data_IF_314392525123
#
_entry.id   IF_314392525123
#
_cell.length_a   1.000
_cell.length_b   1.000
_cell.length_c   1.000
_cell.angle_alpha   90.00
_cell.angle_beta   90.00
_cell.angle_gamma   90.00
#
_symmetry.space_group_name_H-M   'P 1'
#
loop_
_entity.id
_entity.type
_entity.pdbx_description
1 polymer ?
#
# COMPACT_ATOMS: atom_id res chain seq x y z
N UNK A 1 21.25 10.80 -15.69
CA UNK A 1 19.84 10.35 -16.11
C UNK A 1 19.09 11.31 -15.11
N UNK A 2 17.98 12.27 -15.61
CA UNK A 2 17.16 12.79 -14.25
C UNK A 2 16.88 11.98 -13.56
N UNK A 3 16.56 12.10 -12.38
CA UNK A 3 16.36 11.85 -11.31
C UNK A 3 14.46 11.97 -10.97
N UNK A 4 13.90 10.65 -10.99
CA UNK A 4 12.48 10.65 -10.73
C UNK A 4 11.80 11.45 -9.53
N UNK A 5 10.81 12.00 -9.87
CA UNK A 5 10.09 13.20 -8.77
C UNK A 5 9.97 11.93 -7.85
N UNK A 6 9.54 10.98 -7.78
CA UNK A 6 9.20 10.17 -6.16
C UNK A 6 10.32 9.59 -5.93
N UNK A 7 11.73 9.55 -6.44
CA UNK A 7 12.85 8.88 -6.09
C UNK A 7 13.42 10.53 -5.17
N UNK A 8 13.03 11.56 -5.73
CA UNK A 8 13.26 13.01 -4.95
C UNK A 8 12.22 13.50 -4.35
N UNK A 9 11.64 13.00 -3.97
CA UNK A 9 10.28 12.29 -2.92
C UNK A 9 10.60 11.85 -1.66
N UNK A 10 11.01 10.71 -1.84
CA UNK A 10 11.75 9.98 -1.10
C UNK A 10 12.98 10.53 -0.23
N UNK A 11 14.08 10.82 -0.98
CA UNK A 11 15.36 11.34 -0.35
C UNK A 11 14.75 12.46 0.66
N UNK A 12 13.75 13.30 0.51
CA UNK A 12 13.44 14.54 0.99
C UNK A 12 12.74 13.83 2.48
N UNK A 13 11.79 13.11 2.31
CA UNK A 13 11.75 11.94 3.44
C UNK A 13 12.61 11.37 4.06
N UNK A 14 13.56 11.21 3.59
CA UNK A 14 14.49 10.65 4.21
C UNK A 14 14.49 10.95 6.00
N UNK A 15 15.47 12.15 6.01
CA UNK A 15 15.21 12.57 7.44
C UNK A 15 13.80 12.26 8.35
N UNK A 16 12.87 12.33 7.94
CA UNK A 16 11.68 12.78 8.34
C UNK A 16 11.30 11.20 9.01
N UNK A 17 11.10 10.22 7.83
CA UNK A 17 11.63 9.08 8.22
C UNK A 17 12.20 8.45 9.22
N UNK A 18 13.77 8.68 9.40
CA UNK A 18 15.12 8.30 9.94
C UNK A 18 14.32 8.69 11.42
N UNK A 19 14.19 9.75 11.78
CA UNK A 19 13.35 10.70 12.91
C UNK A 19 12.40 10.06 13.63
N UNK A 20 11.49 9.14 12.71
CA UNK A 20 10.62 8.41 13.30
C UNK A 20 10.55 7.06 13.59
N UNK A 21 11.93 6.57 13.35
CA UNK A 21 12.12 5.22 13.82
C UNK A 21 12.01 4.47 14.73
N UNK A 22 12.30 5.22 15.95
CA UNK A 22 12.22 5.14 17.22
C UNK A 22 10.83 5.14 17.97
N UNK A 23 9.67 5.82 16.87
CA UNK A 23 8.73 5.69 17.66
C UNK A 23 7.99 4.80 17.12
N UNK A 24 8.30 4.13 15.76
CA UNK A 24 7.48 3.36 14.81
C UNK A 24 7.78 1.98 15.94
N UNK A 25 8.87 1.76 16.06
CA UNK A 25 9.32 0.42 16.81
C UNK A 25 8.72 0.60 18.21
N UNK A 26 8.57 1.46 19.23
CA UNK A 26 8.01 1.35 20.21
C UNK A 26 6.02 1.77 20.06
N UNK A 27 5.66 1.78 18.70
CA UNK A 27 4.23 1.80 18.34
C UNK A 27 3.83 0.86 17.76
N UNK A 28 4.63 0.08 17.39
CA UNK A 28 4.72 -0.91 16.53
C UNK A 28 3.78 -0.52 14.85
N UNK A 29 3.48 0.68 14.78
CA UNK A 29 3.24 1.37 13.68
C UNK A 29 3.69 2.33 13.35
N UNK A 30 3.33 3.14 11.84
CA UNK A 30 3.26 4.36 11.44
C UNK A 30 2.83 5.57 12.22
N UNK A 31 3.82 6.20 12.62
CA UNK A 31 3.33 7.58 13.03
C UNK A 31 2.32 7.82 12.67
N UNK A 32 1.77 8.74 12.80
CA UNK A 32 0.13 9.32 12.17
C UNK A 32 0.57 10.81 11.23
N UNK A 33 2.06 11.75 11.61
CA UNK A 33 2.70 13.03 10.94
C UNK A 33 2.77 12.13 10.12
N UNK A 34 3.69 10.94 10.27
CA UNK A 34 4.50 10.25 8.88
C UNK A 34 3.59 9.88 8.11
N UNK A 35 2.84 9.21 8.59
CA UNK A 35 1.54 8.76 7.11
C UNK A 35 1.04 9.59 6.49
N UNK A 36 0.74 10.72 7.09
CA UNK A 36 0.40 12.19 6.57
C UNK A 36 1.43 12.55 5.15
N UNK A 37 3.29 12.57 5.60
CA UNK A 37 3.64 12.82 4.89
C UNK A 37 4.02 11.76 3.92
N UNK A 38 3.92 10.64 3.96
CA UNK A 38 3.79 9.86 3.28
C UNK A 38 2.86 9.95 2.24
N UNK A 39 1.27 10.43 2.51
CA UNK A 39 1.13 10.77 1.26
C UNK A 39 0.70 12.15 0.58
N UNK A 40 1.19 13.00 1.53
CA UNK A 40 1.29 14.60 0.94
C UNK A 40 2.79 14.21 -0.47
N UNK A 41 3.79 13.14 -0.08
CA UNK A 41 4.41 12.99 -1.37
C UNK A 41 4.06 12.05 -2.38
N UNK A 42 2.68 11.29 -2.19
CA UNK A 42 1.97 10.52 -3.33
C UNK A 42 2.98 8.78 -3.30
N UNK A 43 3.45 8.67 -2.33
CA UNK A 43 4.43 7.31 -2.12
C UNK A 43 3.52 6.13 -1.55
N UNK A 44 2.23 6.40 -1.58
CA UNK A 44 1.21 5.24 -1.36
C UNK A 44 1.09 5.26 -2.30
N UNK A 45 1.04 5.81 -3.92
CA UNK A 45 0.53 5.68 -4.86
C UNK A 45 1.08 5.39 -6.62
N UNK A 46 2.47 4.89 -5.81
CA UNK A 46 3.80 4.67 -6.95
C UNK A 46 3.10 3.75 -8.21
N UNK A 47 2.34 2.50 -7.90
CA UNK A 47 2.14 1.33 -8.70
C UNK A 47 0.81 1.46 -9.14
N UNK A 48 -0.32 2.57 -9.03
CA UNK A 48 -1.46 2.95 -9.47
C UNK A 48 -1.78 3.22 -10.79
N UNK A 49 -2.57 3.19 -11.48
CA UNK A 49 -2.73 3.52 -13.08
C UNK A 49 -2.45 4.95 -13.01
N UNK A 50 -2.57 5.52 -13.87
CA UNK A 50 -3.05 7.27 -14.16
C UNK A 50 -3.74 7.30 -14.36
N UNK A 51 -4.84 6.54 -14.70
CA UNK A 51 -6.29 7.01 -14.32
C UNK A 51 -6.98 7.17 -13.38
N UNK A 52 -6.56 6.37 -12.54
CA UNK A 52 -6.84 6.62 -10.96
C UNK A 52 -6.07 7.84 -10.18
N UNK A 53 -4.93 8.37 -10.94
CA UNK A 53 -4.18 9.56 -10.19
C UNK A 53 -2.92 8.96 -9.74
N UNK A 54 -2.58 7.42 -10.38
CA UNK A 54 -1.60 6.75 -9.74
C UNK A 54 0.32 7.34 -10.41
N UNK A 55 1.05 7.22 -10.07
CA UNK A 55 2.45 7.41 -10.80
C UNK A 55 2.73 6.12 -11.70
N UNK A 56 2.12 5.04 -11.80
CA UNK A 56 2.41 3.87 -12.80
C UNK A 56 3.86 3.91 -12.78
N UNK A 57 4.60 3.81 -12.18
CA UNK A 57 6.34 3.52 -12.04
C UNK A 57 6.78 2.17 -12.74
N UNK A 58 7.53 2.30 -13.48
CA UNK A 58 8.16 1.38 -14.06
C UNK A 58 8.79 0.69 -12.79
N UNK A 59 8.97 -0.51 -13.05
CA UNK A 59 9.73 -1.62 -11.28
C UNK A 59 10.80 -0.89 -11.25
N UNK A 60 11.78 -0.57 -12.43
CA UNK A 60 12.77 -0.39 -11.64
C UNK A 60 13.06 1.17 -11.18
N UNK A 61 12.56 2.08 -11.42
CA UNK A 61 11.82 3.53 -10.48
C UNK A 61 11.67 3.41 -9.35
N UNK A 62 10.45 1.79 -9.23
CA UNK A 62 9.81 2.07 -7.96
C UNK A 62 10.77 1.01 -7.04
N UNK A 63 11.98 0.44 -7.35
CA UNK A 63 12.54 -0.36 -6.37
C UNK A 63 13.47 1.07 -6.19
N UNK A 64 14.22 1.64 -6.84
CA UNK A 64 14.80 2.88 -6.18
C UNK A 64 14.29 3.84 -5.27
N UNK A 65 13.04 3.90 -5.52
CA UNK A 65 11.61 4.46 -4.27
C UNK A 65 11.85 3.91 -3.57
N UNK A 66 11.96 2.45 -3.21
CA UNK A 66 12.03 1.59 -1.53
C UNK A 66 13.01 1.47 -1.22
N UNK A 67 14.34 1.53 -2.15
CA UNK A 67 15.70 1.04 -1.69
C UNK A 67 16.30 2.54 -0.94
N UNK A 68 15.90 4.07 -1.26
CA UNK A 68 16.04 5.16 -0.66
C UNK A 68 15.02 5.40 0.42
N UNK A 69 13.96 5.01 0.81
CA UNK A 69 12.84 4.75 2.03
C UNK A 69 13.40 3.73 3.07
N UNK A 70 13.94 2.70 2.68
CA UNK A 70 14.66 1.29 3.20
C UNK A 70 16.08 2.09 3.75
N UNK A 71 16.56 2.93 3.34
CA UNK A 71 18.10 3.62 4.06
C UNK A 71 17.61 4.45 5.09
N UNK A 72 16.75 4.84 5.07
CA UNK A 72 16.14 6.01 6.31
C UNK A 72 15.52 4.85 7.56
N UNK A 73 14.24 3.77 7.38
CA UNK A 73 13.30 3.18 8.07
C UNK A 73 13.30 1.87 7.27
N UNK A 74 13.39 0.36 7.57
CA UNK A 74 12.66 -0.28 6.59
C UNK A 74 11.17 -0.98 6.73
N UNK A 75 10.59 -0.54 7.97
CA UNK A 75 9.66 -0.70 8.36
C UNK A 75 8.81 0.10 7.71
N UNK A 76 9.27 1.43 7.35
CA UNK A 76 8.19 2.14 6.43
C UNK A 76 8.18 1.71 5.07
N UNK A 77 9.61 1.64 4.19
CA UNK A 77 9.58 1.20 3.24
C UNK A 77 9.40 -0.20 2.93
N UNK A 78 8.64 -0.96 4.19
CA UNK A 78 8.13 -2.51 3.98
C UNK A 78 6.51 -2.27 3.97
N UNK A 79 5.90 -1.29 4.51
CA UNK A 79 4.60 -0.70 4.98
C UNK A 79 4.20 0.08 3.13
N UNK A 80 5.11 0.90 2.61
CA UNK A 80 4.78 1.47 1.35
C UNK A 80 5.08 0.62 0.63
N UNK A 81 5.96 -0.36 -0.05
CA UNK A 81 6.40 -1.16 -0.88
C UNK A 81 4.94 -2.78 -0.59
N UNK A 82 4.31 -2.66 -0.03
CA UNK A 82 3.13 -3.79 0.22
C UNK A 82 2.53 -3.01 -0.31
N UNK A 83 1.87 -1.79 0.55
CA UNK A 83 0.68 -1.35 0.00
C UNK A 83 0.54 -0.90 -1.72
N UNK A 84 1.82 -0.98 -2.54
CA UNK A 84 2.06 -0.56 -3.20
C UNK A 84 1.66 -2.19 -4.30
N UNK A 85 2.52 -2.84 -3.86
CA UNK A 85 2.56 -3.74 -4.38
C UNK A 85 0.39 -4.70 -4.39
N UNK A 86 0.02 -4.34 -3.58
CA UNK A 86 -1.18 -4.44 -2.95
C UNK A 86 -2.38 -3.42 -4.70
N UNK A 87 -2.04 -2.32 -4.54
CA UNK A 87 -2.53 -1.13 -5.61
C UNK A 87 -2.34 -1.91 -7.19
N UNK A 88 -1.59 -2.89 -7.39
CA UNK A 88 -1.68 -3.53 -8.64
C UNK A 88 -3.12 -4.06 -8.60
N UNK A 89 -3.73 -4.61 -7.90
CA UNK A 89 -5.18 -4.83 -8.13
C UNK A 89 -6.05 -4.12 -8.56
N UNK A 90 -5.52 -2.94 -8.82
CA UNK A 90 -6.25 -1.57 -9.58
C UNK A 90 -6.98 -2.14 -10.90
N UNK A 91 -5.76 -2.72 -11.69
CA UNK A 91 -5.99 -3.58 -12.94
C UNK A 91 -6.51 -4.75 -13.44
N UNK A 92 -7.00 -5.20 -12.20
CA UNK A 92 -7.58 -6.82 -12.48
C UNK A 92 -9.07 -6.12 -12.45
N UNK A 93 -9.31 -5.37 -11.36
CA UNK A 93 -10.49 -4.87 -10.87
C UNK A 93 -11.42 -4.66 -12.18
N UNK A 94 -12.86 -4.38 -12.27
CA UNK A 94 -13.91 -3.90 -13.05
C UNK A 94 -13.56 -2.29 -12.76
N UNK A 95 -13.98 -0.90 -13.77
CA UNK A 95 -13.21 0.18 -13.74
C UNK A 95 -14.63 0.75 -12.19
N UNK A 96 -15.10 0.36 -12.53
CA UNK A 96 -16.80 1.27 -10.68
C UNK A 96 -15.95 0.39 -9.78
N UNK A 97 -15.48 -0.50 -9.81
CA UNK A 97 -14.86 -1.19 -8.42
C UNK A 97 -13.66 -0.95 -7.77
N UNK A 98 -12.58 -0.40 -8.88
CA UNK A 98 -11.16 0.35 -9.05
C UNK A 98 -11.38 1.40 -8.48
N UNK A 99 -12.49 2.21 -8.72
CA UNK A 99 -12.54 3.10 -8.68
C UNK A 99 -13.44 4.06 -6.91
N UNK A 100 -13.88 2.38 -6.79
CA UNK A 100 -14.77 2.66 -5.45
C UNK A 100 -13.51 2.47 -4.13
N UNK A 101 -12.62 1.66 -4.87
CA UNK A 101 -10.80 1.31 -3.71
C UNK A 101 -10.25 2.86 -4.10
N UNK A 102 -9.92 2.90 -5.20
CA UNK A 102 -8.59 3.79 -5.36
C UNK A 102 -8.89 5.34 -5.74
N UNK A 103 -9.86 5.48 -6.00
CA UNK A 103 -10.58 6.86 -6.23
C UNK A 103 -10.27 7.95 -5.39
N UNK A 104 -10.65 7.93 -4.30
CA UNK A 104 -10.18 8.30 -2.87
C UNK A 104 -8.74 8.66 -2.96
N UNK A 105 -7.88 10.11 -2.50
CA UNK A 105 -6.89 10.98 -2.51
C UNK A 105 -5.66 10.16 -2.20
N UNK A 106 -6.23 9.38 -0.35
CA UNK A 106 -5.76 8.99 0.36
C UNK A 106 -5.75 7.20 0.53
N UNK A 107 -6.46 6.80 -0.23
CA UNK A 107 -6.68 5.65 -0.66
C UNK A 107 -5.23 4.47 -0.84
N UNK A 108 -5.68 3.19 0.06
CA UNK A 108 -4.74 2.70 0.41
C UNK A 108 -5.22 1.01 0.71
N UNK A 109 -4.68 0.13 -0.04
CA UNK A 109 -4.92 -1.31 0.17
C UNK A 109 -3.63 -1.65 0.83
N UNK A 110 -4.33 -2.86 1.83
CA UNK A 110 -3.53 -3.69 2.45
C UNK A 110 -4.14 -4.92 2.71
N UNK A 111 -2.95 -6.06 2.51
CA UNK A 111 -3.32 -7.49 2.49
C UNK A 111 -2.15 -8.05 2.64
N UNK A 112 -2.53 -9.36 3.67
CA UNK A 112 -1.69 -10.38 4.03
C UNK A 112 -0.85 -11.71 2.73
N UNK A 113 -0.35 -12.14 2.89
CA UNK A 113 0.06 -13.91 1.88
C UNK A 113 -0.80 -14.97 2.56
N UNK A 114 -1.11 -15.66 1.67
CA UNK A 114 -1.60 -16.84 1.84
C UNK A 114 -3.72 -16.90 1.79
N UNK A 115 -3.75 -17.73 1.34
CA UNK A 115 -5.49 -17.86 1.57
C UNK A 115 -5.91 -18.81 2.68
N UNK A 116 -6.51 -18.06 3.59
CA UNK A 116 -6.80 -17.83 5.41
C UNK A 116 -8.31 -17.64 5.08
N UNK A 117 -9.06 -17.92 4.18
CA UNK A 117 -10.62 -17.44 4.33
C UNK A 117 -11.45 -18.53 2.99
N UNK A 118 -12.46 -18.61 3.93
CA UNK A 118 -13.62 -19.33 3.15
C UNK A 118 -14.89 -18.34 2.78
N UNK A 119 -14.91 -18.52 1.06
CA UNK A 119 -16.17 -17.47 0.32
C UNK A 119 -17.11 -18.46 0.41
N UNK A 120 -18.28 -18.46 0.85
CA UNK A 120 -19.32 -19.26 0.56
C UNK A 120 -20.51 -18.62 -0.18
N UNK A 121 -20.43 -19.46 -1.67
CA UNK A 121 -21.51 -18.61 -2.77
C UNK A 121 -22.74 -18.34 -1.75
N UNK A 122 -23.56 -17.10 -2.33
CA UNK A 122 -24.66 -16.89 -1.29
C UNK A 122 -25.38 -16.19 -2.64
N UNK A 123 -27.00 -16.15 -2.86
CA UNK A 123 -27.39 -15.15 -3.69
C UNK A 123 -27.00 -13.36 -3.59
N UNK A 124 -26.42 -13.12 -4.85
CA UNK A 124 -25.92 -11.97 -4.65
C UNK A 124 -24.74 -11.63 -4.63
N UNK A 125 -23.84 -12.68 -4.23
CA UNK A 125 -21.86 -12.58 -4.06
C UNK A 125 -21.74 -13.74 -2.98
N UNK A 126 -20.84 -13.10 -1.76
CA UNK A 126 -20.06 -14.36 -1.01
C UNK A 126 -20.35 -14.01 0.55
N UNK A 127 -20.62 -14.50 1.11
CA UNK A 127 -19.87 -14.65 2.63
C UNK A 127 -18.87 -15.32 2.82
N UNK A 128 -17.95 -14.48 3.93
CA UNK A 128 -16.61 -14.36 3.90
C UNK A 128 -16.12 -14.79 5.00
N UNK A 129 -15.49 -15.59 5.55
CA UNK A 129 -15.32 -15.61 7.29
C UNK A 129 -13.63 -15.85 7.31
N UNK A 130 -13.09 -15.60 7.86
CA UNK A 130 -11.68 -15.99 7.75
C UNK A 130 -10.87 -15.29 8.84
N UNK A 131 -9.52 -15.62 8.63
CA UNK A 131 -8.17 -14.68 9.40
C UNK A 131 -7.36 -14.76 8.97
N UNK A 132 -6.92 -12.91 8.64
CA UNK A 132 -6.09 -13.25 7.58
C UNK A 132 -4.64 -12.57 8.72
N UNK A 133 -3.41 -12.97 8.55
CA UNK A 133 -2.35 -12.15 9.38
C UNK A 133 -1.36 -11.33 7.82
N UNK A 134 -0.21 -10.95 8.66
CA UNK A 134 0.63 -10.06 7.75
C UNK A 134 -0.12 -9.11 6.96
N UNK A 135 -0.83 -8.73 6.94
CA UNK A 135 -1.63 -7.26 6.55
C UNK A 135 -1.00 -6.34 6.78
N UNK A 136 0.70 -5.80 6.48
CA UNK A 136 1.58 -4.72 6.71
C UNK A 136 0.68 -3.74 6.26
N UNK A 137 1.34 -2.72 7.17
CA UNK A 137 0.30 -1.36 6.57
C UNK A 137 -1.16 -0.94 7.24
N UNK A 138 -1.92 -2.11 7.38
CA UNK A 138 -3.12 -2.31 7.67
C UNK A 138 -3.72 -1.08 8.44
N UNK A 139 -3.00 -0.62 9.65
CA UNK A 139 -3.31 0.50 10.66
C UNK A 139 -3.20 2.17 10.21
N UNK A 140 -2.78 2.31 8.05
CA UNK A 140 -3.40 3.54 7.59
C UNK A 140 -4.04 3.00 6.40
N UNK A 141 -4.34 1.40 6.15
CA UNK A 141 -5.09 1.36 5.32
C UNK A 141 -6.78 1.62 5.44
N UNK A 142 -6.84 2.41 4.05
CA UNK A 142 -8.85 2.75 3.79
C UNK A 142 -9.66 1.03 3.20
N UNK A 143 -8.87 0.29 2.86
CA UNK A 143 -9.16 -1.13 2.29
C UNK A 143 -8.07 -2.11 2.74
N UNK A 144 -9.00 -3.40 2.79
CA UNK A 144 -8.55 -3.97 3.16
C UNK A 144 -8.82 -5.52 2.57
N UNK A 145 -7.53 -6.53 2.02
CA UNK A 145 -7.97 -7.30 1.06
C UNK A 145 -7.67 -8.67 2.36
N UNK A 146 -8.14 -10.04 1.38
CA UNK A 146 -7.76 -11.01 1.85
C UNK A 146 -8.29 -12.32 0.67
N UNK A 147 -7.41 -12.99 0.43
CA UNK A 147 -7.39 -14.39 -0.05
C UNK A 147 -8.39 -15.16 0.28
N UNK A 148 -9.46 -16.13 -0.50
CA UNK A 148 -10.25 -16.42 0.33
C UNK A 148 -10.46 -17.90 -0.99
N UNK A 149 -10.67 -19.10 -0.36
CA UNK A 149 -10.90 -20.37 -1.46
C UNK A 149 -12.60 -20.03 -1.23
N UNK A 150 -13.40 -20.21 -2.43
CA UNK A 150 -14.25 -20.29 -2.91
C UNK A 150 -14.90 -21.89 -2.56
N UNK A 151 -16.02 -22.08 -1.63
CA UNK A 151 -17.14 -22.62 -1.91
C UNK A 151 -18.44 -22.49 -2.02
N UNK A 152 -19.12 -24.02 -2.45
CA UNK A 152 -19.90 -24.24 -3.16
C UNK A 152 -21.01 -24.12 -1.73
#
# INVERSE_FOLDING_TARGET
MDEGREVAAARRLAPVIAAASGRIEMGRELPADLVDALHAAGLFRLLLPKTLDGAELAPAQFVRVIETLAGADAATAWCVCQTAGCSLAAGYLAPEAALEVFGPPRAVLAWGAGAAGKAEKIAGGYRVNGKWGFASGSRHATWLGGHCRVTL
#
